data_IF_083730896825
#
_entry.id   IF_083730896825
#
_cell.length_a   1.000
_cell.length_b   1.000
_cell.length_c   1.000
_cell.angle_alpha   90.00
_cell.angle_beta   90.00
_cell.angle_gamma   90.00
#
_symmetry.space_group_name_H-M   'P 1'
#
loop_
_entity.id
_entity.type
_entity.pdbx_description
1 polymer ?
#
# COMPACT_ATOMS: atom_id res chain seq x y z
N UNK A 1 1.72 -51.24 26.18
CA UNK A 1 2.56 -50.75 25.15
C UNK A 1 1.55 -49.61 24.44
N UNK A 2 1.78 -48.42 25.32
CA UNK A 2 1.03 -46.86 25.26
C UNK A 2 2.37 -46.22 23.94
N UNK A 3 1.07 -46.11 23.10
CA UNK A 3 2.29 -45.10 21.75
C UNK A 3 2.25 -44.21 22.12
N UNK A 4 3.14 -43.07 22.87
CA UNK A 4 3.19 -41.64 22.88
C UNK A 4 3.20 -41.09 21.40
N UNK A 5 2.36 -40.66 20.50
CA UNK A 5 2.59 -39.47 19.84
C UNK A 5 2.96 -38.39 20.30
N UNK A 6 4.02 -38.48 20.27
CA UNK A 6 4.87 -36.60 20.05
C UNK A 6 4.37 -35.67 19.23
N UNK A 7 3.09 -35.65 19.88
CA UNK A 7 2.33 -33.96 19.23
C UNK A 7 3.74 -32.78 19.24
N UNK A 8 4.92 -32.91 18.29
CA UNK A 8 5.20 -31.68 18.39
C UNK A 8 4.22 -30.72 17.60
N UNK A 9 3.85 -29.70 18.76
CA UNK A 9 3.11 -28.47 18.05
C UNK A 9 4.00 -28.09 17.42
N UNK A 10 3.93 -27.54 15.73
CA UNK A 10 5.21 -26.88 14.94
C UNK A 10 4.66 -25.43 15.33
N UNK A 11 5.83 -25.22 16.30
CA UNK A 11 6.19 -24.13 16.52
C UNK A 11 5.82 -22.96 15.51
N UNK A 12 4.64 -22.08 15.31
CA UNK A 12 4.96 -20.78 14.90
C UNK A 12 6.06 -19.75 14.49
N UNK A 13 5.90 -19.52 13.19
CA UNK A 13 7.16 -18.53 13.05
C UNK A 13 7.48 -17.45 13.82
N UNK A 14 6.53 -16.94 14.67
CA UNK A 14 6.17 -15.77 15.27
C UNK A 14 6.03 -16.27 16.64
N UNK A 15 6.28 -17.00 17.04
CA UNK A 15 6.02 -18.03 18.61
C UNK A 15 6.85 -16.86 19.47
N UNK A 16 5.81 -16.80 20.37
CA UNK A 16 6.90 -15.74 21.17
C UNK A 16 6.91 -14.45 21.15
N UNK A 17 7.31 -13.97 19.64
CA UNK A 17 6.89 -12.50 19.57
C UNK A 17 5.65 -11.68 19.69
N UNK A 18 6.16 -10.45 20.58
CA UNK A 18 4.82 -9.13 20.92
C UNK A 18 4.83 -8.58 19.86
N UNK A 19 4.15 -8.32 19.11
CA UNK A 19 3.62 -7.27 17.81
C UNK A 19 2.76 -6.23 18.54
N UNK A 20 3.03 -4.93 18.31
CA UNK A 20 1.95 -4.13 18.72
C UNK A 20 1.79 -3.21 17.54
N UNK A 21 0.31 -3.10 17.33
CA UNK A 21 -0.32 -3.02 15.82
C UNK A 21 -1.43 -1.84 16.82
N UNK A 22 -0.21 -0.72 15.57
CA UNK A 22 -0.68 1.00 16.10
C UNK A 22 -1.70 1.64 14.98
N UNK A 23 -3.47 2.18 15.50
CA UNK A 23 -4.21 2.88 14.12
C UNK A 23 -4.12 1.74 13.77
N UNK A 24 -4.18 2.47 12.20
CA UNK A 24 -4.87 1.45 11.06
C UNK A 24 -6.37 1.66 10.28
N UNK A 25 -7.01 1.00 9.62
CA UNK A 25 -8.04 0.65 8.66
C UNK A 25 -8.63 -1.07 8.75
N UNK A 26 -9.28 -0.77 8.07
CA UNK A 26 -9.60 -2.56 7.71
C UNK A 26 -9.10 -3.35 7.54
N UNK A 27 -7.79 -3.11 7.08
CA UNK A 27 -6.78 -4.17 6.79
C UNK A 27 -6.21 -5.20 8.11
N UNK A 28 -6.21 -4.19 9.08
CA UNK A 28 -5.39 -4.79 10.09
C UNK A 28 -6.65 -5.66 11.11
N UNK A 29 -8.12 -5.81 10.86
CA UNK A 29 -9.10 -6.64 10.84
C UNK A 29 -8.61 -7.81 10.81
N UNK A 30 -7.69 -8.15 8.88
CA UNK A 30 -7.75 -9.34 8.69
C UNK A 30 -6.36 -9.54 8.73
N UNK A 31 -5.14 -8.75 9.23
CA UNK A 31 -3.28 -9.01 9.11
C UNK A 31 -3.45 -9.59 10.46
N UNK A 32 -4.33 -9.30 11.71
CA UNK A 32 -3.76 -9.49 12.95
C UNK A 32 -4.37 -11.12 13.16
N UNK A 33 -5.65 -11.79 12.85
CA UNK A 33 -5.76 -12.84 13.16
C UNK A 33 -4.69 -13.99 12.40
N UNK A 34 -4.03 -13.24 10.98
CA UNK A 34 -3.03 -13.85 10.41
C UNK A 34 -1.98 -14.36 11.23
N UNK A 35 -1.45 -12.90 11.83
CA UNK A 35 -0.11 -13.00 12.43
C UNK A 35 -0.11 -13.88 13.92
N UNK A 36 -1.38 -13.99 14.22
CA UNK A 36 -1.40 -14.47 15.34
C UNK A 36 -1.85 -16.15 15.35
N UNK A 37 -1.91 -16.74 14.26
CA UNK A 37 -1.91 -17.52 13.29
C UNK A 37 -0.40 -18.54 13.34
N UNK A 38 0.40 -17.41 13.10
CA UNK A 38 1.69 -17.34 13.42
C UNK A 38 2.20 -17.57 14.41
N UNK A 39 1.72 -17.27 15.63
CA UNK A 39 2.20 -17.35 17.01
C UNK A 39 2.33 -15.88 17.58
N UNK A 40 2.18 -15.39 16.84
CA UNK A 40 2.38 -13.73 17.65
C UNK A 40 1.29 -13.19 18.14
N UNK A 41 1.79 -12.94 19.43
CA UNK A 41 0.96 -11.72 20.75
C UNK A 41 0.81 -10.63 20.13
N UNK A 42 -0.53 -10.12 20.00
CA UNK A 42 -0.68 -8.64 19.82
C UNK A 42 -1.10 -7.54 20.86
N UNK A 43 -1.09 -6.86 20.74
CA UNK A 43 -0.93 -5.17 21.47
C UNK A 43 -1.55 -4.62 20.82
N UNK A 44 -2.87 -4.20 20.79
CA UNK A 44 -3.37 -3.18 19.97
C UNK A 44 -3.38 -1.16 20.74
N UNK A 45 -2.96 -0.46 19.74
CA UNK A 45 -3.28 1.07 20.24
C UNK A 45 -4.02 1.40 19.65
N UNK A 46 -5.08 2.00 19.90
CA UNK A 46 -6.32 2.81 18.51
C UNK A 46 -7.25 1.51 17.73
N UNK A 47 -7.61 0.19 18.56
CA UNK A 47 -8.31 -0.58 17.85
C UNK A 47 -9.34 -1.15 18.80
N UNK A 48 -9.78 -0.22 19.57
CA UNK A 48 -10.67 -0.88 21.15
C UNK A 48 -11.81 -0.98 20.07
N UNK A 49 -12.33 -0.29 19.42
CA UNK A 49 -13.80 -0.01 18.04
C UNK A 49 -13.51 -1.48 17.10
N UNK A 50 -12.46 -2.20 17.00
CA UNK A 50 -12.31 -2.73 16.05
C UNK A 50 -12.57 -4.35 16.36
N UNK A 51 -13.33 -4.87 14.93
CA UNK A 51 -13.98 -6.71 15.53
C UNK A 51 -12.75 -7.51 15.90
N UNK A 52 -11.45 -7.49 16.24
CA UNK A 52 -10.73 -8.28 16.71
C UNK A 52 -10.12 -7.24 18.25
N UNK A 53 -10.76 -6.53 18.61
CA UNK A 53 -10.41 -5.88 19.79
C UNK A 53 -10.38 -7.22 21.33
N UNK A 54 -11.79 -8.18 20.74
CA UNK A 54 -11.95 -9.35 21.65
C UNK A 54 -10.60 -9.91 21.93
N UNK A 55 -9.87 -10.36 20.80
CA UNK A 55 -8.81 -11.20 20.32
C UNK A 55 -7.43 -10.52 20.56
N UNK A 56 -7.58 -9.29 21.19
CA UNK A 56 -6.28 -8.78 20.92
C UNK A 56 -6.22 -8.02 22.59
N UNK A 57 -4.73 -8.03 23.00
CA UNK A 57 -4.67 -7.07 24.09
C UNK A 57 -4.59 -5.51 23.79
N UNK A 58 -5.63 -4.95 24.53
CA UNK A 58 -6.29 -3.49 24.04
C UNK A 58 -4.96 -2.34 25.21
N UNK A 59 -4.16 -1.41 24.59
CA UNK A 59 -3.24 -0.85 25.10
C UNK A 59 -3.91 0.65 25.48
N UNK A 60 -3.44 1.33 26.60
CA UNK A 60 -4.00 2.76 26.51
C UNK A 60 -2.90 4.06 26.26
N UNK A 61 -1.43 3.64 25.88
CA UNK A 61 -0.51 4.52 25.93
C UNK A 61 0.66 4.30 24.73
N UNK A 62 1.34 4.90 24.61
CA UNK A 62 2.55 4.02 24.09
C UNK A 62 4.05 3.43 24.60
N UNK A 63 3.62 4.04 25.86
CA UNK A 63 4.87 3.44 27.14
C UNK A 63 4.07 2.51 27.64
N UNK A 64 2.86 1.83 27.38
CA UNK A 64 2.89 0.31 27.88
C UNK A 64 2.73 -0.16 26.62
N UNK A 65 2.63 -0.23 24.89
CA UNK A 65 3.12 -1.39 24.27
C UNK A 65 4.64 -0.89 24.00
N UNK A 66 5.57 0.26 24.11
CA UNK A 66 6.61 -0.08 23.88
C UNK A 66 7.69 -0.56 25.33
N UNK A 67 7.20 -1.03 26.31
CA UNK A 67 7.47 -1.65 27.50
C UNK A 67 7.29 -3.13 27.11
N UNK A 68 6.77 -3.69 25.96
CA UNK A 68 6.30 -5.41 26.05
C UNK A 68 6.70 -5.56 24.73
N UNK A 69 6.46 -4.69 23.44
CA UNK A 69 6.47 -5.27 22.20
C UNK A 69 8.15 -5.62 21.83
N UNK A 70 8.06 -6.33 21.04
CA UNK A 70 9.02 -6.55 20.01
C UNK A 70 9.42 -6.11 18.63
N UNK A 71 8.36 -5.37 18.09
CA UNK A 71 8.25 -4.61 17.25
C UNK A 71 7.02 -3.78 17.00
N UNK A 72 7.25 -2.68 16.27
CA UNK A 72 5.90 -1.77 16.24
C UNK A 72 5.12 -1.73 14.80
N UNK A 73 4.27 -2.32 15.00
CA UNK A 73 3.36 -2.44 13.51
C UNK A 73 2.26 -0.85 13.30
N UNK A 74 2.99 0.51 12.13
CA UNK A 74 2.44 1.44 12.31
C UNK A 74 1.20 0.66 10.91
N UNK A 75 0.06 2.03 10.44
CA UNK A 75 -0.56 1.89 8.60
C UNK A 75 0.44 1.83 8.08
N UNK A 76 -0.21 1.05 6.61
CA UNK A 76 0.34 1.77 5.54
C UNK A 76 0.33 2.84 5.22
N UNK A 77 -0.50 3.75 5.62
CA UNK A 77 -1.09 5.22 5.42
C UNK A 77 -0.01 6.02 5.96
N UNK A 78 0.90 5.09 7.32
CA UNK A 78 1.95 6.05 8.11
C UNK A 78 0.99 7.08 9.14
N UNK A 79 2.38 8.19 8.62
CA UNK A 79 1.30 9.41 9.49
C UNK A 79 1.08 10.61 8.71
N UNK A 80 0.24 11.70 9.51
CA UNK A 80 0.04 13.13 8.19
C UNK A 80 1.36 13.81 8.75
N UNK A 81 1.50 15.48 8.55
CA UNK A 81 2.71 15.92 9.30
C UNK A 81 3.00 16.35 10.26
N UNK A 82 1.53 15.99 11.12
CA UNK A 82 1.83 16.36 11.94
C UNK A 82 2.33 15.00 13.44
N UNK A 83 2.18 13.99 12.61
CA UNK A 83 2.27 13.08 13.39
C UNK A 83 1.75 11.98 13.88
N UNK A 84 0.15 12.55 13.35
CA UNK A 84 -1.22 12.27 13.32
C UNK A 84 -1.49 10.63 12.75
N UNK A 85 -1.46 9.40 13.39
CA UNK A 85 -1.48 7.79 12.72
C UNK A 85 -2.71 7.97 12.48
N UNK A 86 -3.16 7.58 11.78
CA UNK A 86 -4.66 6.72 10.90
C UNK A 86 -5.31 5.96 11.98
N UNK A 87 -6.18 5.76 12.17
CA UNK A 87 -6.82 5.34 13.08
C UNK A 87 -8.14 5.47 13.30
N UNK A 88 -9.03 4.15 12.31
CA UNK A 88 -10.39 4.02 12.22
C UNK A 88 -11.60 3.60 13.19
N UNK A 89 -10.30 2.97 14.54
CA UNK A 89 -11.36 2.20 14.98
C UNK A 89 -11.30 2.59 16.86
N UNK A 90 -10.84 4.12 16.55
CA UNK A 90 -10.43 4.80 17.71
C UNK A 90 -10.96 6.70 18.19
N UNK A 91 -11.59 6.93 18.80
CA UNK A 91 -12.04 8.63 18.71
C UNK A 91 -10.38 9.46 19.55
N UNK A 92 -9.38 8.50 20.27
CA UNK A 92 -8.87 9.39 20.48
C UNK A 92 -7.79 9.63 19.55
N UNK A 93 -7.10 10.99 18.91
CA UNK A 93 -5.96 11.01 18.29
C UNK A 93 -4.52 9.98 18.82
N UNK A 94 -3.99 9.35 17.63
CA UNK A 94 -2.66 8.48 18.64
C UNK A 94 -1.46 9.78 17.02
N UNK A 95 -0.61 9.96 18.32
CA UNK A 95 0.02 11.34 17.90
C UNK A 95 1.99 10.35 17.95
N UNK A 96 2.20 10.52 16.70
CA UNK A 96 3.36 9.32 17.17
C UNK A 96 4.61 10.70 16.31
N UNK A 97 4.93 11.71 17.24
CA UNK A 97 5.61 12.77 17.73
C UNK A 97 6.96 11.94 18.58
N UNK A 98 7.53 13.28 18.89
CA UNK A 98 9.16 13.16 19.34
C UNK A 98 8.75 12.75 20.62
N UNK A 99 8.04 13.24 21.76
CA UNK A 99 8.15 12.36 23.10
C UNK A 99 7.33 10.49 22.44
N UNK A 100 6.82 10.61 21.70
CA UNK A 100 6.76 8.84 21.31
C UNK A 100 7.52 8.18 21.19
N UNK A 101 8.44 8.78 20.07
CA UNK A 101 9.70 8.44 19.67
C UNK A 101 10.82 8.17 21.03
N UNK A 102 10.88 9.15 21.77
CA UNK A 102 11.81 9.02 23.17
C UNK A 102 11.78 8.13 23.68
N UNK A 103 9.91 7.60 23.91
CA UNK A 103 10.00 6.07 24.78
C UNK A 103 10.34 4.53 23.87
N UNK A 104 10.38 5.01 22.82
CA UNK A 104 10.43 3.72 22.00
C UNK A 104 11.86 3.27 21.96
N UNK A 105 12.50 2.19 22.82
CA UNK A 105 13.76 1.54 23.09
C UNK A 105 14.17 0.98 21.43
N UNK A 106 15.49 1.76 21.98
CA UNK A 106 16.39 1.35 20.13
C UNK A 106 16.47 0.73 19.22
N UNK A 107 16.02 -0.93 20.29
CA UNK A 107 16.39 -2.15 19.69
C UNK A 107 14.58 -2.77 19.56
N UNK A 108 13.74 -2.43 19.01
CA UNK A 108 12.55 -2.16 18.69
C UNK A 108 12.08 -1.40 17.79
N UNK A 109 12.54 -2.47 16.64
CA UNK A 109 11.93 -2.06 15.34
C UNK A 109 10.83 -0.96 14.58
N UNK A 110 10.63 -0.11 14.17
CA UNK A 110 9.56 0.06 13.78
C UNK A 110 8.99 0.00 12.23
N UNK A 111 7.76 -0.07 12.19
CA UNK A 111 7.45 -0.67 10.66
C UNK A 111 6.50 0.10 10.46
N UNK A 112 6.30 0.88 9.39
CA UNK A 112 5.30 1.75 9.07
C UNK A 112 5.55 1.95 7.02
N UNK A 113 4.19 2.20 6.88
CA UNK A 113 3.86 2.58 5.61
C UNK A 113 4.50 3.50 4.97
N UNK A 114 4.28 4.40 5.22
CA UNK A 114 5.04 5.51 4.86
C UNK A 114 5.71 6.65 6.43
N UNK A 115 6.79 7.26 6.25
CA UNK A 115 7.12 8.32 6.58
C UNK A 115 7.59 9.04 6.35
N UNK A 116 6.85 10.43 6.80
CA UNK A 116 7.52 11.40 6.41
C UNK A 116 8.44 12.40 6.80
N UNK A 117 9.13 12.62 5.84
CA UNK A 117 10.37 13.35 6.23
C UNK A 117 11.03 13.74 7.56
N UNK A 118 10.03 14.56 8.05
CA UNK A 118 10.31 15.08 9.58
C UNK A 118 10.19 14.11 10.72
N UNK A 119 9.77 12.87 10.45
CA UNK A 119 9.50 11.57 11.21
C UNK A 119 10.91 10.84 11.26
N UNK A 120 11.10 10.76 9.61
CA UNK A 120 12.64 9.91 9.32
C UNK A 120 13.42 10.92 10.05
N UNK A 121 13.84 12.05 9.56
CA UNK A 121 14.58 12.67 10.40
C UNK A 121 14.72 12.65 12.06
N UNK A 122 13.90 12.59 12.76
CA UNK A 122 13.73 12.20 13.85
C UNK A 122 13.88 11.33 14.42
N UNK A 123 13.59 10.18 13.66
CA UNK A 123 14.13 8.66 14.05
C UNK A 123 15.14 8.51 14.10
N UNK A 124 15.68 9.07 13.16
CA UNK A 124 17.67 8.57 12.95
C UNK A 124 17.91 9.16 14.02
N UNK A 125 17.85 10.66 14.39
CA UNK A 125 18.61 11.32 15.09
C UNK A 125 18.45 10.62 16.55
N UNK A 126 17.38 10.04 16.44
CA UNK A 126 16.62 9.24 17.96
C UNK A 126 17.81 7.90 17.52
N UNK A 127 18.36 7.24 16.37
CA UNK A 127 19.09 6.07 16.68
C UNK A 127 17.87 4.79 16.54
N UNK A 128 16.58 5.06 15.82
CA UNK A 128 15.28 4.36 15.44
C UNK A 128 15.58 3.94 14.51
N UNK A 129 15.31 2.23 14.37
CA UNK A 129 14.81 1.43 13.63
C UNK A 129 13.98 1.62 12.42
N UNK A 130 13.53 2.70 12.05
CA UNK A 130 12.41 2.85 11.18
C UNK A 130 12.44 2.43 9.72
N UNK A 131 11.29 1.74 9.54
CA UNK A 131 11.25 0.67 8.06
C UNK A 131 10.07 1.02 7.35
N UNK A 132 10.47 1.60 5.86
CA UNK A 132 9.30 1.53 5.31
C UNK A 132 9.01 0.57 4.48
N UNK A 133 7.34 0.00 4.88
CA UNK A 133 6.88 -1.03 4.39
C UNK A 133 6.73 -0.93 3.08
N UNK A 134 5.73 0.03 3.24
CA UNK A 134 5.28 0.16 1.40
C UNK A 134 6.55 0.39 0.27
N UNK A 135 8.01 0.23 0.48
CA UNK A 135 9.19 0.70 -0.43
C UNK A 135 9.34 -0.56 -0.46
N UNK A 136 9.20 -2.01 -0.08
CA UNK A 136 9.95 -3.04 -0.30
C UNK A 136 9.19 -3.52 -1.70
N UNK A 137 9.23 -4.06 -2.51
CA UNK A 137 9.17 -4.49 -3.66
C UNK A 137 8.10 -5.31 -3.70
N UNK A 138 8.12 -6.24 -2.81
CA UNK A 138 7.31 -7.45 -2.23
C UNK A 138 5.73 -6.72 -1.74
N UNK A 139 5.80 -5.89 -1.00
CA UNK A 139 4.62 -5.17 -0.92
C UNK A 139 3.91 -4.40 -1.89
N UNK A 140 5.20 -3.28 -2.95
CA UNK A 140 4.78 -2.24 -3.78
C UNK A 140 3.76 -3.50 -4.72
N UNK A 141 4.71 -4.57 -5.32
CA UNK A 141 3.96 -5.56 -6.24
C UNK A 141 2.58 -6.10 -6.00
N UNK A 142 2.80 -6.48 -4.84
CA UNK A 142 1.07 -7.01 -4.01
C UNK A 142 -0.09 -5.86 -3.96
N UNK A 143 0.19 -4.89 -3.27
CA UNK A 143 -0.41 -3.73 -3.22
C UNK A 143 -0.78 -3.18 -4.48
N UNK A 144 -0.22 -3.46 -5.68
CA UNK A 144 -0.63 -3.01 -6.90
C UNK A 144 -1.81 -3.87 -7.31
N UNK A 145 -2.39 -4.61 -7.06
CA UNK A 145 -3.49 -5.57 -7.72
C UNK A 145 -4.73 -4.62 -7.08
N UNK A 146 -4.89 -4.76 -5.64
CA UNK A 146 -6.21 -4.07 -5.22
C UNK A 146 -6.14 -2.48 -5.73
N UNK A 147 -5.08 -1.99 -6.02
CA UNK A 147 -4.92 -0.47 -6.60
C UNK A 147 -5.73 -0.15 -8.04
N UNK A 148 -4.98 -1.36 -8.45
CA UNK A 148 -5.12 -1.34 -10.03
C UNK A 148 -6.57 -1.25 -10.17
N UNK A 149 -7.50 -2.54 -9.22
CA UNK A 149 -8.72 -3.04 -9.64
C UNK A 149 -9.82 -1.97 -9.16
N UNK A 150 -9.23 -0.66 -8.00
CA UNK A 150 -9.80 0.58 -7.41
C UNK A 150 -9.46 1.20 -8.37
N UNK A 151 -8.74 1.45 -8.88
CA UNK A 151 -8.13 2.80 -10.06
C UNK A 151 -9.25 2.34 -11.24
N UNK A 152 -9.58 1.34 -11.70
CA UNK A 152 -10.47 0.84 -12.54
C UNK A 152 -11.99 1.06 -12.26
N UNK A 153 -12.47 1.06 -11.08
CA UNK A 153 -13.26 0.67 -10.51
C UNK A 153 -13.91 2.55 -10.46
N UNK A 154 -12.68 3.42 -10.05
CA UNK A 154 -13.11 4.64 -9.87
C UNK A 154 -12.99 5.34 -11.64
N UNK A 155 -12.57 4.67 -12.78
CA UNK A 155 -13.19 5.08 -13.73
C UNK A 155 -13.94 4.83 -14.24
N UNK A 156 -14.33 3.16 -13.84
CA UNK A 156 -15.85 3.15 -14.76
C UNK A 156 -16.69 4.17 -13.54
N UNK A 157 -16.84 4.29 -12.57
CA UNK A 157 -18.05 4.98 -12.24
C UNK A 157 -17.74 6.56 -12.84
N UNK A 158 -16.87 6.87 -13.25
CA UNK A 158 -16.41 8.09 -13.36
C UNK A 158 -16.80 8.51 -15.35
N UNK A 159 -17.07 7.63 -15.77
CA UNK A 159 -17.23 7.58 -17.31
C UNK A 159 -18.28 6.74 -17.60
N UNK A 160 -18.96 7.24 -18.49
CA UNK A 160 -20.20 6.84 -19.56
C UNK A 160 -19.73 5.52 -20.24
N UNK A 161 -18.26 5.14 -20.74
CA UNK A 161 -17.94 4.36 -21.72
C UNK A 161 -17.97 2.91 -20.72
N UNK A 162 -17.20 1.74 -21.29
CA UNK A 162 -16.89 0.72 -21.03
C UNK A 162 -15.38 0.35 -21.51
N UNK A 163 -14.55 -0.08 -20.10
CA UNK A 163 -13.29 0.08 -20.56
C UNK A 163 -12.63 -0.55 -21.75
N UNK A 164 -13.47 -1.67 -21.84
CA UNK A 164 -13.33 -2.80 -23.09
C UNK A 164 -13.58 -1.44 -24.16
N UNK A 165 -12.14 -1.81 -25.34
CA UNK A 165 -12.06 -1.04 -26.61
C UNK A 165 -11.78 0.42 -25.87
N UNK A 166 -11.68 0.60 -24.92
CA UNK A 166 -11.44 2.53 -25.09
C UNK A 166 -9.86 2.92 -24.59
N UNK A 167 -9.58 3.70 -25.28
CA UNK A 167 -8.39 4.25 -25.27
C UNK A 167 -7.85 4.71 -24.12
N UNK A 168 -7.15 3.99 -23.21
CA UNK A 168 -6.76 4.00 -21.82
C UNK A 168 -5.33 4.62 -21.90
N UNK A 169 -5.05 5.44 -21.44
CA UNK A 169 -3.05 5.74 -21.16
C UNK A 169 -3.00 5.27 -19.80
N UNK A 170 -1.86 4.51 -19.32
CA UNK A 170 -1.27 4.37 -18.23
C UNK A 170 0.24 5.40 -18.22
N UNK A 171 0.07 6.17 -17.23
CA UNK A 171 1.47 7.11 -17.25
C UNK A 171 2.43 6.54 -16.14
N UNK A 172 3.55 6.48 -16.52
CA UNK A 172 4.29 5.53 -15.82
C UNK A 172 4.52 3.86 -15.82
N UNK A 173 5.53 3.37 -15.86
CA UNK A 173 5.41 1.95 -15.94
C UNK A 173 6.34 1.13 -15.12
N UNK A 174 6.60 1.69 -13.85
CA UNK A 174 6.83 1.07 -12.40
C UNK A 174 5.97 -0.26 -11.87
N UNK A 175 6.39 -0.71 -10.67
CA UNK A 175 5.32 -1.56 -10.05
C UNK A 175 3.96 -1.75 -10.13
N UNK A 176 3.38 -0.76 -10.24
CA UNK A 176 1.90 -0.13 -10.28
C UNK A 176 1.76 0.10 -11.49
N UNK A 177 1.95 0.57 -12.57
CA UNK A 177 1.68 0.98 -14.03
C UNK A 177 1.31 -0.35 -14.35
N UNK A 178 2.68 -1.55 -14.47
CA UNK A 178 3.12 -2.46 -14.96
C UNK A 178 1.17 -3.26 -15.26
N UNK A 179 1.11 -3.66 -13.51
CA UNK A 179 -0.09 -4.47 -13.18
C UNK A 179 -1.69 -3.72 -13.59
N UNK A 180 -1.40 -2.59 -13.72
CA UNK A 180 -2.88 -1.53 -14.16
C UNK A 180 -2.38 -2.10 -16.00
N UNK A 181 -1.34 -1.49 -16.20
CA UNK A 181 -1.46 -1.96 -17.75
C UNK A 181 -1.93 -3.14 -18.43
N UNK A 182 -1.40 -4.17 -17.49
CA UNK A 182 -1.84 -5.54 -17.65
C UNK A 182 -2.91 -6.04 -17.47
N UNK A 183 -3.97 -5.30 -16.07
CA UNK A 183 -5.24 -5.43 -16.22
C UNK A 183 -5.96 -4.73 -17.12
N UNK A 184 -6.23 -3.89 -17.63
CA UNK A 184 -6.57 -2.94 -18.44
C UNK A 184 -6.50 -3.75 -20.01
N UNK A 185 -5.60 -4.21 -20.37
CA UNK A 185 -5.34 -5.28 -21.21
C UNK A 185 -6.45 -6.78 -21.43
N UNK A 186 -6.38 -6.80 -20.45
CA UNK A 186 -7.16 -7.86 -19.82
C UNK A 186 -8.60 -7.75 -19.89
N UNK A 187 -9.15 -6.61 -19.79
CA UNK A 187 -10.35 -6.09 -19.68
C UNK A 187 -10.59 -5.54 -21.16
N UNK A 188 -9.92 -5.95 -22.36
CA UNK A 188 -9.84 -5.60 -23.83
C UNK A 188 -9.76 -3.54 -23.83
N UNK A 189 -9.10 -3.31 -23.19
CA UNK A 189 -9.06 -1.54 -23.53
C UNK A 189 -7.47 -1.87 -24.34
N UNK A 190 -7.88 -0.45 -25.28
CA UNK A 190 -6.53 -0.16 -26.38
C UNK A 190 -5.38 0.54 -25.21
N UNK A 191 -4.58 -0.28 -24.54
CA UNK A 191 -3.66 0.56 -23.52
C UNK A 191 -2.56 1.10 -24.38
N UNK A 192 -2.31 2.57 -23.95
CA UNK A 192 -0.82 3.28 -24.15
C UNK A 192 -0.01 3.39 -23.05
N UNK A 193 1.08 2.92 -22.99
CA UNK A 193 1.76 3.28 -21.92
C UNK A 193 2.75 4.23 -21.96
N UNK A 194 3.02 5.25 -21.44
CA UNK A 194 3.65 6.89 -21.36
C UNK A 194 4.78 6.39 -20.30
N UNK A 195 6.02 6.18 -21.06
CA UNK A 195 7.30 6.02 -20.00
C UNK A 195 8.24 6.87 -20.81
N UNK A 196 9.47 6.65 -20.26
CA UNK A 196 10.69 7.49 -19.74
C UNK A 196 11.74 6.47 -21.17
N UNK A 197 12.22 5.33 -20.42
CA UNK A 197 12.85 4.65 -20.55
C UNK A 197 12.64 3.41 -21.91
N UNK A 198 13.18 3.06 -22.66
CA UNK A 198 13.56 2.20 -23.90
C UNK A 198 12.84 0.95 -23.46
N UNK A 199 13.71 0.33 -22.34
CA UNK A 199 13.17 -0.98 -21.64
C UNK A 199 11.98 -0.97 -21.06
N UNK A 200 11.09 0.30 -20.70
CA UNK A 200 10.18 -0.04 -20.61
C UNK A 200 8.64 -0.22 -22.09
N UNK A 201 9.41 0.76 -22.85
CA UNK A 201 8.69 0.48 -24.20
C UNK A 201 8.53 -0.44 -24.79
N UNK A 202 9.90 -1.40 -24.18
CA UNK A 202 10.11 -2.52 -24.88
C UNK A 202 9.01 -3.86 -24.48
N UNK A 203 8.81 -4.03 -23.02
CA UNK A 203 8.02 -4.05 -22.14
C UNK A 203 6.51 -3.94 -22.57
N UNK A 204 6.23 -3.13 -22.95
CA UNK A 204 4.44 -2.52 -22.87
C UNK A 204 4.61 -3.20 -24.11
N UNK A 205 5.08 -3.05 -25.12
CA UNK A 205 5.34 -3.33 -26.88
C UNK A 205 4.73 -5.05 -26.59
N UNK A 206 5.91 -5.80 -25.91
CA UNK A 206 5.55 -7.35 -25.78
C UNK A 206 4.23 -7.59 -25.01
N UNK A 207 3.95 -6.93 -24.06
CA UNK A 207 2.72 -6.88 -23.41
C UNK A 207 1.59 -6.73 -24.38
N UNK A 208 1.33 -6.44 -25.20
CA UNK A 208 0.36 -5.54 -26.40
C UNK A 208 0.41 -4.46 -26.09
N UNK A 209 0.47 -3.60 -25.19
CA UNK A 209 0.36 -1.84 -25.18
C UNK A 209 1.41 -1.26 -26.24
N UNK A 210 0.65 -0.43 -26.68
CA UNK A 210 1.57 1.13 -27.18
C UNK A 210 2.24 1.41 -26.53
N UNK A 211 3.47 1.55 -26.97
CA UNK A 211 5.20 2.53 -25.83
C UNK A 211 4.61 3.76 -26.61
N UNK A 212 4.06 4.74 -25.71
CA UNK A 212 4.54 5.97 -25.93
C UNK A 212 5.90 6.84 -25.18
N UNK A 213 6.48 7.84 -26.10
CA UNK A 213 7.53 8.32 -25.12
C UNK A 213 7.02 10.18 -24.59
N UNK A 214 7.22 9.50 -22.89
CA UNK A 214 6.49 10.45 -21.98
C UNK A 214 6.99 11.99 -22.58
N UNK A 215 8.20 12.25 -23.45
CA UNK A 215 8.43 13.61 -23.66
C UNK A 215 7.32 14.37 -25.36
N UNK A 216 7.05 13.00 -25.43
CA UNK A 216 5.62 13.67 -26.74
C UNK A 216 4.11 12.92 -26.18
N UNK A 217 4.24 13.22 -24.92
CA UNK A 217 2.80 13.39 -24.09
C UNK A 217 1.54 13.91 -24.83
N UNK A 218 2.00 15.08 -24.93
CA UNK A 218 1.57 16.53 -24.92
C UNK A 218 0.65 15.94 -26.47
N UNK A 219 1.45 15.24 -27.94
CA UNK A 219 0.58 15.49 -28.62
C UNK A 219 -0.14 13.57 -28.89
N UNK A 220 0.49 12.88 -27.70
CA UNK A 220 -0.24 11.69 -28.01
C UNK A 220 -1.53 11.30 -26.88
N UNK A 221 -2.02 12.35 -25.94
CA UNK A 221 -2.48 12.13 -25.08
C UNK A 221 -4.51 12.74 -25.36
N UNK A 222 -4.30 12.84 -26.66
CA UNK A 222 -5.33 14.03 -27.59
C UNK A 222 -6.93 12.91 -27.93
N UNK A 223 -6.22 11.23 -27.79
CA UNK A 223 -6.98 9.90 -28.00
C UNK A 223 -7.00 9.38 -26.92
N UNK A 224 -6.85 10.23 -26.05
CA UNK A 224 -7.03 9.18 -24.41
C UNK A 224 -8.28 9.72 -23.88
N UNK A 225 -9.35 8.29 -23.99
CA UNK A 225 -10.90 9.04 -22.65
C UNK A 225 -10.43 8.74 -21.42
N UNK A 226 -9.72 7.31 -21.12
CA UNK A 226 -9.33 7.23 -19.18
C UNK A 226 -7.92 7.58 -19.19
N UNK A 227 -7.34 8.22 -18.59
CA UNK A 227 -6.11 8.27 -18.23
C UNK A 227 -5.25 8.11 -16.78
N UNK A 228 -4.62 7.18 -16.71
CA UNK A 228 -4.04 6.80 -15.14
C UNK A 228 -2.88 7.81 -15.14
N UNK A 229 -2.81 8.06 -13.89
CA UNK A 229 -1.02 8.57 -13.92
C UNK A 229 -0.24 7.84 -12.61
N UNK A 230 0.53 7.67 -12.36
CA UNK A 230 1.30 6.86 -11.26
C UNK A 230 2.48 7.38 -10.98
N UNK A 231 2.83 8.64 -12.06
CA UNK A 231 4.29 9.30 -11.59
C UNK A 231 3.84 10.54 -10.59
N UNK A 232 4.87 10.25 -9.55
CA UNK A 232 4.65 11.65 -8.93
C UNK A 232 5.14 12.85 -8.84
N UNK A 233 4.98 13.40 -10.15
CA UNK A 233 6.08 14.70 -10.64
C UNK A 233 4.55 15.39 -11.42
N UNK A 234 4.38 16.42 -11.97
CA UNK A 234 3.47 17.30 -12.74
C UNK A 234 3.70 16.43 -13.97
N UNK A 235 3.18 15.62 -14.73
CA UNK A 235 3.16 15.38 -16.35
C UNK A 235 1.90 15.53 -16.78
N UNK A 236 0.66 15.70 -15.89
CA UNK A 236 -0.38 16.10 -16.65
C UNK A 236 -0.60 17.48 -16.48
N UNK A 237 0.20 18.67 -16.96
CA UNK A 237 0.73 19.89 -16.90
C UNK A 237 -0.58 20.45 -17.38
N UNK A 238 -0.71 21.85 -17.33
CA UNK A 238 -1.64 22.46 -18.90
C UNK A 238 -1.56 22.75 -20.34
N UNK A 239 0.04 22.39 -20.85
CA UNK A 239 -0.41 21.85 -22.13
C UNK A 239 -0.93 20.65 -22.42
N UNK A 240 -0.54 19.81 -21.75
CA UNK A 240 -0.88 18.41 -21.78
C UNK A 240 -2.59 18.01 -21.25
N UNK A 241 -3.01 18.64 -20.61
CA UNK A 241 -4.50 19.01 -20.18
C UNK A 241 -5.22 19.85 -21.09
N UNK A 242 -4.59 20.31 -21.65
CA UNK A 242 -5.12 21.67 -22.95
C UNK A 242 -5.46 20.99 -24.42
N UNK A 243 -5.26 19.63 -24.37
CA UNK A 243 -4.94 18.44 -25.76
C UNK A 243 -5.58 17.16 -25.48
N UNK A 244 -6.28 17.35 -23.78
CA UNK A 244 -6.89 16.39 -23.64
C UNK A 244 -8.78 16.60 -24.32
N UNK A 245 -9.47 15.16 -24.34
CA UNK A 245 -10.85 15.54 -24.72
C UNK A 245 -11.40 15.80 -23.42
N UNK A 246 -12.75 16.89 -23.15
CA UNK A 246 -13.50 17.22 -22.31
C UNK A 246 -13.85 16.41 -21.47
N UNK A 247 -14.65 15.10 -22.30
CA UNK A 247 -14.98 13.81 -21.62
C UNK A 247 -13.80 12.73 -20.91
N UNK A 248 -12.56 13.27 -20.92
CA UNK A 248 -11.59 12.35 -20.78
C UNK A 248 -11.61 12.44 -19.05
N UNK A 249 -11.27 10.90 -18.52
CA UNK A 249 -10.96 10.78 -16.97
C UNK A 249 -9.81 10.83 -16.48
N UNK A 250 -9.21 11.56 -15.26
CA UNK A 250 -8.26 11.10 -15.05
C UNK A 250 -8.23 10.86 -13.37
N UNK A 251 -7.69 9.11 -13.42
CA UNK A 251 -7.20 8.67 -12.25
C UNK A 251 -5.99 8.93 -11.58
N UNK A 252 -5.81 9.50 -10.69
CA UNK A 252 -4.37 10.07 -10.68
C UNK A 252 -3.85 9.13 -9.22
N UNK A 253 -2.97 8.35 -9.10
CA UNK A 253 -2.50 6.94 -8.16
C UNK A 253 -1.23 7.76 -7.53
N UNK A 254 -0.73 8.78 -7.92
CA UNK A 254 0.56 9.27 -7.33
C UNK A 254 0.52 9.58 -6.44
N UNK A 255 1.53 9.74 -5.29
CA UNK A 255 1.79 10.41 -4.06
C UNK A 255 1.20 11.18 -4.07
N UNK A 256 0.85 12.18 -2.93
CA UNK A 256 0.13 13.63 -2.70
C UNK A 256 1.08 14.21 -2.97
N UNK A 257 1.30 15.11 -3.45
CA UNK A 257 0.02 16.19 -4.20
C UNK A 257 -0.73 15.40 -5.64
N UNK A 258 0.05 14.17 -5.52
CA UNK A 258 -0.20 13.95 -7.42
C UNK A 258 0.60 14.48 -8.26
N UNK A 259 0.55 14.18 -9.79
CA UNK A 259 1.34 14.35 -10.86
C UNK A 259 0.21 15.32 -11.68
N UNK A 260 -1.22 15.75 -11.41
CA UNK A 260 -2.15 16.34 -12.42
C UNK A 260 -2.26 17.97 -11.73
N UNK A 261 -2.55 18.85 -12.73
CA UNK A 261 -2.81 20.38 -12.21
C UNK A 261 -4.51 20.01 -12.09
N UNK A 262 -4.93 19.58 -11.23
CA UNK A 262 -6.09 19.30 -10.78
C UNK A 262 -6.91 20.99 -10.66
N UNK A 263 -6.45 22.05 -10.02
CA UNK A 263 -7.07 23.08 -10.31
C UNK A 263 -7.27 23.41 -12.10
N UNK A 264 -6.28 23.32 -12.82
CA UNK A 264 -6.52 23.49 -14.40
C UNK A 264 -7.67 22.75 -15.26
N UNK A 265 -7.14 21.18 -14.29
CA UNK A 265 -7.67 20.03 -15.18
C UNK A 265 -9.78 20.83 -14.81
N UNK A 266 -10.28 21.34 -13.50
CA UNK A 266 -11.55 21.88 -13.25
C UNK A 266 -11.60 22.79 -14.50
N UNK A 267 -11.07 23.55 -14.23
CA UNK A 267 -11.02 24.82 -15.16
C UNK A 267 -11.52 24.48 -16.62
N UNK A 268 -10.47 23.54 -16.88
CA UNK A 268 -11.15 22.98 -18.78
C UNK A 268 -12.03 21.61 -18.30
N UNK A 269 -12.79 21.72 -17.38
CA UNK A 269 -13.72 20.63 -17.47
C UNK A 269 -13.42 19.32 -17.56
N UNK A 270 -12.34 18.72 -17.48
CA UNK A 270 -11.84 17.69 -17.38
C UNK A 270 -11.58 17.23 -15.96
N UNK A 271 -12.42 16.13 -16.02
CA UNK A 271 -12.60 15.14 -14.63
C UNK A 271 -11.11 14.91 -13.86
N UNK A 272 -10.72 15.31 -12.89
CA UNK A 272 -9.24 14.74 -12.53
C UNK A 272 -9.77 14.60 -11.05
N UNK A 273 -9.25 12.94 -10.64
CA UNK A 273 -9.31 13.02 -9.43
C UNK A 273 -7.88 11.97 -8.40
N UNK A 274 -7.38 12.32 -7.50
CA UNK A 274 -6.43 12.18 -6.65
C UNK A 274 -7.16 10.79 -6.02
N UNK A 275 -6.67 9.85 -6.25
CA UNK A 275 -6.46 8.63 -5.55
C UNK A 275 -5.57 7.73 -4.82
N UNK A 276 -5.79 7.81 -3.23
CA UNK A 276 -4.67 7.57 -2.29
C UNK A 276 -5.15 6.36 -1.52
N UNK A 277 -4.65 5.09 -1.73
CA UNK A 277 -4.67 4.21 -0.61
C UNK A 277 -5.79 3.29 -1.29
N UNK A 278 -6.09 3.32 -1.91
CA UNK A 278 -7.10 2.23 -2.81
C UNK A 278 -6.86 0.93 -2.35
N UNK A 279 -6.16 0.16 -1.95
CA UNK A 279 -6.43 -1.20 -1.28
C UNK A 279 -7.02 -1.11 -0.08
N UNK A 280 -6.40 -0.01 0.67
CA UNK A 280 -7.66 0.07 2.13
C UNK A 280 -8.63 0.28 1.92
N UNK A 281 -9.26 0.31 0.82
CA UNK A 281 -10.54 1.13 0.44
C UNK A 281 -12.13 0.01 -0.29
N UNK A 282 -11.00 -0.15 -1.49
CA UNK A 282 -11.79 -1.72 -1.94
C UNK A 282 -11.82 -2.72 -1.78
N UNK A 283 -10.28 -2.93 -1.41
CA UNK A 283 -9.93 -4.71 -1.32
C UNK A 283 -9.35 -4.78 0.44
N UNK A 284 -10.01 -4.50 1.54
CA UNK A 284 -8.94 -4.30 2.91
C UNK A 284 -8.95 -5.84 2.96
N UNK A 285 -9.39 -6.84 3.07
CA UNK A 285 -9.48 -8.22 3.34
C UNK A 285 -8.17 -8.99 2.57
N UNK A 286 -8.46 -8.29 1.16
CA UNK A 286 -7.07 -9.14 0.44
C UNK A 286 -6.02 -8.42 0.47
N UNK A 287 -5.58 -7.24 0.80
CA UNK A 287 -4.69 -6.13 1.31
C UNK A 287 -4.31 -6.55 3.07
N UNK A 288 -5.28 -6.90 4.00
CA UNK A 288 -5.02 -7.34 5.43
C UNK A 288 -3.72 -8.98 4.95
N UNK A 289 -4.56 -10.03 4.33
CA UNK A 289 -3.85 -11.14 3.93
C UNK A 289 -2.49 -10.62 3.04
N UNK A 290 -2.18 -9.77 2.24
CA UNK A 290 -1.41 -9.83 1.18
C UNK A 290 0.03 -9.05 2.59
N UNK A 291 0.00 -8.51 3.36
CA UNK A 291 0.72 -7.96 4.34
C UNK A 291 0.95 -9.07 5.33
N UNK A 292 0.17 -9.89 5.87
CA UNK A 292 0.11 -11.07 6.84
C UNK A 292 1.22 -11.99 6.09
N UNK A 293 1.21 -11.72 4.50
CA UNK A 293 2.28 -13.01 3.93
C UNK A 293 3.42 -12.54 3.99
N UNK A 294 4.02 -11.09 4.13
CA UNK A 294 4.65 -10.42 3.52
C UNK A 294 5.49 -10.23 5.47
N UNK A 295 4.78 -9.59 5.67
CA UNK A 295 5.49 -9.12 7.77
C UNK A 295 6.46 -10.22 7.90
N UNK A 296 6.10 -11.76 7.51
CA UNK A 296 7.30 -12.46 8.74
C UNK A 296 8.43 -12.58 7.99
N UNK A 297 8.31 -12.30 6.76
CA UNK A 297 10.24 -11.83 6.17
C UNK A 297 10.61 -10.80 6.33
N UNK A 298 9.87 -10.08 6.34
CA UNK A 298 10.04 -8.77 6.67
C UNK A 298 10.72 -8.83 8.25
N UNK A 299 9.93 -9.03 9.09
CA UNK A 299 10.38 -9.02 10.26
C UNK A 299 11.08 -9.88 10.74
N UNK A 300 11.82 -11.14 10.06
CA UNK A 300 13.05 -11.78 10.32
C UNK A 300 14.37 -11.19 9.89
N UNK A 301 13.99 -10.19 9.36
CA UNK A 301 15.48 -8.89 8.42
C UNK A 301 16.16 -8.64 10.11
N UNK A 302 15.06 -7.67 10.90
CA UNK A 302 15.42 -7.36 12.16
C UNK A 302 15.36 -8.17 13.18
N UNK A 303 14.64 -8.82 13.45
CA UNK A 303 14.43 -9.67 14.89
C UNK A 303 15.03 -11.09 14.75
N UNK A 304 16.28 -11.47 15.64
CA UNK A 304 17.40 -12.28 15.42
C UNK A 304 16.46 -13.46 15.80
N UNK A 305 15.39 -13.71 17.07
CA UNK A 305 14.28 -14.85 17.01
C UNK A 305 13.36 -15.30 16.31
N UNK A 306 13.00 -14.57 14.86
CA UNK A 306 12.39 -14.76 13.80
C UNK A 306 13.07 -15.72 12.41
N UNK A 307 13.08 -16.90 12.54
CA UNK A 307 13.56 -17.60 11.37
C UNK A 307 12.18 -18.15 10.46
N UNK A 308 12.32 -17.31 9.02
CA UNK A 308 11.59 -17.47 8.03
C UNK A 308 12.24 -18.17 7.22
N UNK A 309 11.38 -19.36 6.20
CA UNK A 309 12.04 -19.97 5.78
C UNK A 309 11.30 -20.17 4.28
N UNK A 310 11.23 -19.64 3.21
CA UNK A 310 9.78 -19.54 1.75
C UNK A 310 9.01 -20.81 2.05
N UNK A 311 10.01 -22.12 2.38
CA UNK A 311 8.75 -23.44 2.07
C UNK A 311 7.54 -23.47 3.20
N UNK A 312 7.65 -22.60 4.46
CA UNK A 312 6.82 -22.67 5.22
C UNK A 312 5.43 -21.76 4.95
N UNK A 313 5.82 -21.47 3.93
CA UNK A 313 4.08 -19.80 3.56
C UNK A 313 3.13 -20.42 2.65
N UNK A 314 3.61 -22.08 1.86
CA UNK A 314 1.71 -22.43 1.22
C UNK A 314 1.60 -23.39 1.92
N UNK A 315 1.03 -24.03 2.53
CA UNK A 315 0.20 -24.80 2.53
C UNK A 315 -0.89 -24.63 1.58
N UNK A 316 -0.95 -24.71 0.47
CA UNK A 316 -1.91 -25.07 -1.14
C UNK A 316 -3.25 -25.56 -0.18
N UNK A 317 -4.43 -24.50 0.02
CA UNK A 317 -5.71 -24.94 0.18
C UNK A 317 -6.96 -24.15 0.45
N UNK A 318 -6.38 -22.51 0.84
CA UNK A 318 -7.18 -21.55 -0.11
C UNK A 318 -6.95 -20.88 -0.61
N UNK A 319 -7.54 -20.90 -1.81
CA UNK A 319 -7.30 -19.91 -2.71
C UNK A 319 -8.45 -18.97 -3.09
N UNK A 320 -8.41 -17.54 -2.56
CA UNK A 320 -9.14 -16.75 -2.68
C UNK A 320 -10.16 -16.69 -4.11
#
# INVERSE_FOLDING_TARGET
MEEHKNERQEQGVLDRMVLAVIGGDDREIYLIPELQKLGAYIIGLGLEESLVADTIECADSFAEIAAKANALLFPMFGTDERGLVKAKFTRQPIILDKEALDIIPRHVPVFIGWARPVLRAAAEKRGLRLIEVANRDEVAIMNSVPSAEGAIQMAMESTAITVHGSVSFVLGFGRFGLTLARTLLGMGARVSVAARKPSDWARAEEMGARAVDLAYLEKEIAKGQIVFNTIPAMVLSRPVLDHMAPDAVIIDLASIPGGTDFEYARKRGVKAMLAPGLPGIVAPKTAGHMLARVYPSILAEYLPNVSWQRSVAIKEGEAC
#
